data_IF_706083559355
#
_entry.id   IF_706083559355
#
_cell.length_a   1.000
_cell.length_b   1.000
_cell.length_c   1.000
_cell.angle_alpha   90.00
_cell.angle_beta   90.00
_cell.angle_gamma   90.00
#
_symmetry.space_group_name_H-M   'P 1'
#
loop_
_entity.id
_entity.type
_entity.pdbx_description
1 polymer ?
#
# COMPACT_ATOMS: atom_id res chain seq x y z
N UNK A 1 5.21 12.03 -22.78
CA UNK A 1 4.32 11.04 -23.65
C UNK A 1 2.99 10.42 -23.41
N UNK A 2 1.84 11.15 -23.64
CA UNK A 2 0.41 10.68 -23.02
C UNK A 2 0.24 9.52 -23.78
N UNK A 3 -0.39 8.90 -22.70
CA UNK A 3 -0.57 7.13 -22.80
C UNK A 3 -1.87 7.79 -23.98
N UNK A 4 -1.37 6.88 -25.47
CA UNK A 4 -1.92 6.38 -26.84
C UNK A 4 -3.95 5.49 -26.17
N UNK A 5 -3.14 5.02 -25.34
CA UNK A 5 -4.35 3.64 -24.73
C UNK A 5 -4.98 4.47 -23.94
N UNK A 6 -5.00 5.70 -22.87
CA UNK A 6 -6.15 6.74 -22.65
C UNK A 6 -6.94 7.49 -23.65
N UNK A 7 -6.77 7.45 -24.39
CA UNK A 7 -6.97 8.85 -25.72
C UNK A 7 -8.02 7.75 -26.69
N UNK A 8 -7.84 6.58 -26.81
CA UNK A 8 -8.74 5.42 -27.83
C UNK A 8 -9.91 5.25 -26.62
N UNK A 9 -9.64 5.08 -25.62
CA UNK A 9 -10.65 4.86 -24.51
C UNK A 9 -11.39 6.24 -23.99
N UNK A 10 -11.02 7.47 -24.36
CA UNK A 10 -11.57 8.15 -24.34
C UNK A 10 -12.60 8.78 -25.35
N UNK A 11 -12.17 8.31 -26.46
CA UNK A 11 -12.85 8.20 -27.89
C UNK A 11 -13.81 7.25 -28.08
N UNK A 12 -13.57 6.23 -27.42
CA UNK A 12 -15.11 5.17 -27.11
C UNK A 12 -15.87 5.84 -26.36
N UNK A 13 -15.79 5.86 -25.13
CA UNK A 13 -16.38 7.10 -24.30
C UNK A 13 -17.39 8.39 -24.63
N UNK A 14 -16.66 8.85 -25.61
CA UNK A 14 -17.43 9.86 -26.25
C UNK A 14 -18.10 9.38 -27.31
N UNK A 15 -17.90 7.96 -28.35
CA UNK A 15 -19.13 7.56 -29.01
C UNK A 15 -20.06 6.90 -28.21
N UNK A 16 -20.11 6.85 -26.78
CA UNK A 16 -20.83 6.17 -26.34
C UNK A 16 -22.15 7.86 -26.01
N UNK A 17 -21.32 8.69 -26.31
CA UNK A 17 -22.49 9.72 -26.16
C UNK A 17 -24.07 9.34 -26.57
N UNK A 18 -24.93 9.75 -25.76
CA UNK A 18 -26.40 9.39 -26.15
C UNK A 18 -26.70 10.35 -27.57
N UNK A 19 -27.02 9.23 -28.50
CA UNK A 19 -27.43 9.55 -29.81
C UNK A 19 -28.61 10.63 -29.76
N UNK A 20 -27.98 11.85 -30.81
CA UNK A 20 -28.73 13.34 -31.08
C UNK A 20 -30.90 12.92 -30.58
N UNK A 21 -31.18 12.16 -31.22
CA UNK A 21 -32.51 11.30 -30.44
C UNK A 21 -32.45 11.22 -29.28
N UNK A 22 -31.43 10.49 -28.45
CA UNK A 22 -32.05 10.53 -26.94
C UNK A 22 -31.18 11.67 -26.19
N UNK A 23 -30.97 12.44 -26.70
CA UNK A 23 -30.69 14.03 -26.18
C UNK A 23 -31.87 15.14 -26.07
N UNK A 24 -33.04 14.24 -27.38
CA UNK A 24 -33.94 15.04 -27.82
C UNK A 24 -34.83 15.06 -26.62
N UNK A 25 -35.21 12.97 -26.60
CA UNK A 25 -35.78 12.64 -25.42
C UNK A 25 -35.60 13.09 -24.01
N UNK A 26 -34.50 13.52 -23.40
CA UNK A 26 -34.15 14.01 -22.44
C UNK A 26 -34.62 15.71 -22.52
N UNK A 27 -34.16 16.10 -23.35
CA UNK A 27 -34.72 17.71 -23.78
C UNK A 27 -36.27 17.71 -23.37
N UNK A 28 -36.48 17.12 -24.11
CA UNK A 28 -38.35 17.10 -24.12
C UNK A 28 -38.84 16.32 -22.42
N UNK A 29 -38.20 15.64 -21.87
CA UNK A 29 -38.62 15.16 -20.82
C UNK A 29 -38.44 16.24 -19.52
N UNK A 30 -37.07 16.92 -19.44
CA UNK A 30 -36.60 18.13 -19.07
C UNK A 30 -37.34 19.12 -19.18
N UNK A 31 -38.10 19.82 -20.24
CA UNK A 31 -39.19 20.90 -20.26
C UNK A 31 -40.34 20.50 -20.03
N UNK A 32 -40.99 19.24 -20.42
CA UNK A 32 -42.01 19.01 -19.52
C UNK A 32 -42.13 18.95 -18.19
N UNK A 33 -41.17 18.67 -17.68
CA UNK A 33 -41.12 18.68 -15.68
C UNK A 33 -41.01 20.14 -15.47
N UNK A 34 -40.11 20.77 -16.47
CA UNK A 34 -40.19 22.22 -15.52
C UNK A 34 -41.85 23.10 -15.44
N UNK A 35 -42.52 22.53 -17.09
CA UNK A 35 -43.60 23.30 -17.10
C UNK A 35 -45.10 22.28 -16.50
N UNK A 36 -44.24 21.04 -15.99
CA UNK A 36 -45.70 20.66 -14.99
C UNK A 36 -45.88 20.82 -13.58
N UNK A 37 -44.76 22.17 -13.05
CA UNK A 37 -45.06 23.36 -11.88
C UNK A 37 -46.67 23.89 -12.10
N UNK A 38 -47.32 23.42 -11.34
CA UNK A 38 -48.70 23.47 -11.18
C UNK A 38 -48.89 24.86 -10.41
N UNK A 39 -49.06 25.78 -10.38
CA UNK A 39 -49.19 27.14 -9.48
C UNK A 39 -50.33 26.97 -9.27
N UNK A 40 -50.63 26.35 -7.98
CA UNK A 40 -51.79 26.45 -7.54
C UNK A 40 -51.48 26.59 -5.72
N UNK A 41 -51.38 28.45 -5.88
CA UNK A 41 -51.87 28.56 -4.36
C UNK A 41 -53.36 27.94 -3.89
N UNK A 42 -52.97 27.11 -2.97
CA UNK A 42 -54.00 26.49 -2.30
C UNK A 42 -54.04 27.05 -0.47
N UNK A 43 -55.21 27.40 0.47
CA UNK A 43 -55.03 27.68 1.63
C UNK A 43 -54.03 27.00 2.54
N UNK A 44 -53.65 27.57 3.32
CA UNK A 44 -52.89 26.87 4.29
C UNK A 44 -53.76 25.90 5.17
N UNK A 45 -54.11 24.56 4.65
CA UNK A 45 -54.92 23.93 6.31
C UNK A 45 -54.34 23.38 7.05
N UNK A 46 -54.71 23.32 8.33
CA UNK A 46 -54.39 23.02 9.59
C UNK A 46 -54.28 22.13 9.85
N UNK A 47 -53.24 21.11 8.32
CA UNK A 47 -52.70 19.94 8.02
C UNK A 47 -51.03 19.99 8.62
N UNK A 48 -50.66 21.23 8.69
CA UNK A 48 -48.82 20.71 8.23
C UNK A 48 -48.53 20.46 10.13
N UNK A 49 -49.35 20.84 11.29
CA UNK A 49 -48.92 20.96 12.70
C UNK A 49 -48.30 19.54 12.96
N UNK A 50 -48.92 18.69 12.29
CA UNK A 50 -49.22 17.23 12.27
C UNK A 50 -47.47 16.63 11.65
N UNK A 51 -47.03 17.36 10.52
CA UNK A 51 -45.46 17.04 9.71
C UNK A 51 -44.42 17.74 10.60
N UNK A 52 -45.19 18.90 11.34
CA UNK A 52 -43.96 19.60 11.48
C UNK A 52 -43.51 18.88 13.07
N UNK A 53 -44.30 18.59 14.05
CA UNK A 53 -44.30 17.76 15.12
C UNK A 53 -43.24 16.27 14.82
N UNK A 54 -44.27 15.33 13.27
CA UNK A 54 -43.08 14.50 13.09
C UNK A 54 -41.96 14.79 12.82
N UNK A 55 -41.54 15.93 12.09
CA UNK A 55 -40.03 16.39 11.77
C UNK A 55 -38.92 16.41 13.03
N UNK A 56 -39.69 17.85 13.93
CA UNK A 56 -39.17 18.11 15.21
C UNK A 56 -38.57 16.47 15.78
N UNK A 57 -39.55 15.37 15.90
CA UNK A 57 -39.69 14.24 16.62
C UNK A 57 -37.98 13.61 16.30
N UNK A 58 -38.33 13.70 14.48
CA UNK A 58 -36.81 13.12 13.85
C UNK A 58 -36.16 13.75 14.37
N UNK A 59 -35.70 15.16 14.15
CA UNK A 59 -34.90 15.83 14.61
C UNK A 59 -33.76 15.47 16.31
N UNK A 60 -34.90 15.45 17.02
CA UNK A 60 -34.56 15.24 18.37
C UNK A 60 -34.07 13.48 18.39
N UNK A 61 -34.77 12.41 17.87
CA UNK A 61 -34.42 11.23 17.36
C UNK A 61 -32.67 11.11 16.90
N UNK A 62 -32.66 11.97 15.64
CA UNK A 62 -31.41 12.28 14.69
C UNK A 62 -30.64 12.44 15.70
N UNK A 63 -30.91 13.60 16.29
CA UNK A 63 -29.97 14.66 17.37
C UNK A 63 -29.26 14.12 18.56
N UNK A 64 -29.94 13.11 19.27
CA UNK A 64 -29.99 12.51 20.29
C UNK A 64 -29.20 10.94 20.20
N UNK A 65 -29.35 10.70 19.11
CA UNK A 65 -28.43 9.52 18.18
C UNK A 65 -27.16 9.91 17.69
N UNK A 66 -27.02 11.15 17.20
CA UNK A 66 -26.07 11.73 17.08
C UNK A 66 -24.87 12.24 18.16
N UNK A 67 -25.74 12.67 19.16
CA UNK A 67 -25.65 13.07 20.50
C UNK A 67 -25.02 11.53 21.30
N UNK A 68 -25.59 10.74 20.98
CA UNK A 68 -25.07 9.00 21.80
C UNK A 68 -23.99 8.52 20.96
N UNK A 69 -23.72 8.30 19.97
CA UNK A 69 -22.79 8.35 18.98
C UNK A 69 -21.31 9.21 19.60
N UNK A 70 -21.78 10.61 19.67
CA UNK A 70 -20.63 11.63 20.16
C UNK A 70 -20.51 11.52 21.49
N UNK A 71 -21.43 10.97 22.82
CA UNK A 71 -21.02 10.17 23.89
C UNK A 71 -20.29 9.25 24.08
N UNK A 72 -20.20 7.81 22.85
CA UNK A 72 -20.09 7.15 22.64
C UNK A 72 -18.55 7.69 22.33
N UNK A 73 -17.78 8.80 22.74
CA UNK A 73 -16.27 8.24 22.91
C UNK A 73 -15.67 7.77 23.32
N UNK A 74 -15.04 6.48 22.36
CA UNK A 74 -14.85 5.46 22.83
C UNK A 74 -14.60 5.89 24.10
N UNK A 75 -14.25 5.50 25.37
CA UNK A 75 -14.08 5.73 26.69
C UNK A 75 -12.45 5.73 26.26
N UNK A 76 -11.86 7.23 26.95
CA UNK A 76 -10.49 7.33 26.90
C UNK A 76 -10.04 6.33 27.86
N UNK A 77 -9.94 5.02 27.27
CA UNK A 77 -8.79 4.47 27.55
C UNK A 77 -7.68 5.11 28.15
N UNK A 78 -7.20 5.56 29.61
CA UNK A 78 -6.37 5.47 30.33
C UNK A 78 -5.20 5.07 29.65
N UNK A 79 -5.27 5.22 28.37
CA UNK A 79 -4.00 4.65 27.23
C UNK A 79 -2.45 5.16 28.54
N UNK A 80 -2.38 4.59 29.54
CA UNK A 80 -1.14 5.38 29.51
C UNK A 80 -0.32 5.73 28.42
N UNK A 81 0.57 7.61 28.80
CA UNK A 81 1.06 8.09 27.64
C UNK A 81 2.27 7.65 28.04
N UNK A 82 2.56 6.67 26.82
CA UNK A 82 3.32 6.04 26.50
C UNK A 82 3.72 6.63 24.64
N UNK A 83 4.55 7.52 25.24
CA UNK A 83 4.91 8.35 24.26
C UNK A 83 5.75 7.51 23.67
N UNK A 84 5.83 7.44 22.39
CA UNK A 84 6.63 6.59 21.48
C UNK A 84 7.78 7.67 21.52
N UNK A 85 8.81 6.82 21.86
CA UNK A 85 10.18 7.68 22.28
C UNK A 85 10.80 7.30 20.84
N UNK A 86 11.10 8.51 20.00
CA UNK A 86 11.61 8.48 18.63
C UNK A 86 12.91 7.84 18.93
N UNK A 87 14.05 7.75 19.91
CA UNK A 87 15.28 7.36 20.03
C UNK A 87 15.00 5.58 20.62
N UNK A 88 13.81 5.08 20.30
CA UNK A 88 13.38 3.69 20.74
C UNK A 88 13.84 2.91 19.37
N UNK A 89 14.48 3.40 18.26
CA UNK A 89 14.25 2.59 17.26
C UNK A 89 15.52 3.57 16.36
N UNK A 90 16.18 2.62 15.10
CA UNK A 90 16.80 3.20 14.37
C UNK A 90 16.67 2.12 13.33
N UNK A 91 17.94 2.77 12.14
CA UNK A 91 17.74 1.75 10.80
C UNK A 91 18.68 2.55 10.14
N UNK A 92 18.67 1.77 8.66
CA UNK A 92 20.20 2.46 8.26
C UNK A 92 18.86 2.88 7.10
N UNK A 93 18.67 3.79 6.65
CA UNK A 93 17.80 4.91 6.31
C UNK A 93 18.55 6.04 6.02
N UNK A 94 19.49 6.66 5.08
CA UNK A 94 19.73 8.18 5.10
C UNK A 94 18.64 9.02 4.83
N UNK A 95 18.93 9.96 5.46
CA UNK A 95 17.85 11.53 4.97
C UNK A 95 16.53 11.27 5.31
N UNK A 96 16.55 10.46 6.36
CA UNK A 96 15.06 10.53 6.82
C UNK A 96 14.96 11.43 8.39
N UNK A 97 14.04 12.10 7.99
CA UNK A 97 13.44 13.14 9.33
C UNK A 97 12.32 12.99 10.28
N UNK A 98 11.77 12.70 11.29
CA UNK A 98 10.93 12.22 12.04
C UNK A 98 9.74 13.71 12.24
N UNK A 99 9.00 13.50 12.19
CA UNK A 99 7.96 14.70 13.33
C UNK A 99 6.47 14.30 14.06
N UNK A 100 6.76 14.41 15.88
CA UNK A 100 5.55 14.28 16.43
C UNK A 100 4.29 15.15 15.75
N UNK A 101 3.27 14.05 15.77
CA UNK A 101 2.16 14.02 15.25
C UNK A 101 1.09 13.56 16.08
N UNK A 102 0.65 14.42 16.94
CA UNK A 102 -0.20 13.84 17.71
C UNK A 102 0.25 12.15 18.95
N UNK A 103 -0.26 11.05 18.31
CA UNK A 103 0.23 9.81 19.34
C UNK A 103 0.87 9.13 18.40
N UNK A 104 1.55 9.58 17.04
CA UNK A 104 2.07 8.80 16.09
C UNK A 104 3.14 9.85 15.60
N UNK A 105 4.34 8.93 15.09
CA UNK A 105 5.63 9.59 13.80
C UNK A 105 5.28 9.69 12.68
N UNK A 106 5.11 11.55 11.91
CA UNK A 106 5.37 11.52 10.37
C UNK A 106 6.74 11.21 10.11
N UNK A 107 7.26 10.37 9.28
CA UNK A 107 8.01 10.18 8.44
C UNK A 107 8.17 11.01 7.28
N UNK A 108 9.27 11.47 7.04
CA UNK A 108 9.79 12.57 6.08
C UNK A 108 11.18 12.45 5.21
N UNK A 109 11.34 12.04 3.81
CA UNK A 109 12.56 12.81 3.58
C UNK A 109 12.85 13.81 3.51
N UNK A 110 14.29 13.77 4.22
CA UNK A 110 15.04 15.74 4.19
C UNK A 110 14.36 16.40 3.15
N UNK A 111 13.79 17.66 3.36
CA UNK A 111 13.31 18.84 2.61
C UNK A 111 12.05 18.04 1.91
N UNK A 112 11.29 16.92 2.02
CA UNK A 112 10.00 16.73 1.46
C UNK A 112 8.87 17.13 2.55
N UNK A 113 8.05 18.12 1.87
CA UNK A 113 7.39 18.31 2.97
C UNK A 113 5.89 17.87 3.06
N UNK A 114 6.14 16.19 2.51
CA UNK A 114 5.02 15.40 2.50
C UNK A 114 5.63 14.00 2.64
N UNK A 115 4.77 13.37 4.37
CA UNK A 115 5.67 12.53 4.54
C UNK A 115 5.18 10.70 3.83
N UNK A 116 6.34 10.29 3.70
CA UNK A 116 6.20 8.67 3.11
C UNK A 116 5.98 7.76 4.38
N UNK A 117 5.80 7.93 5.45
CA UNK A 117 5.15 6.70 6.43
C UNK A 117 4.57 7.39 7.85
N UNK A 118 4.61 6.49 8.62
CA UNK A 118 4.02 6.67 9.81
C UNK A 118 4.67 5.86 11.04
N UNK A 119 4.97 5.51 12.24
CA UNK A 119 5.13 5.11 12.87
C UNK A 119 4.16 5.13 14.67
N UNK A 120 3.66 4.05 14.95
CA UNK A 120 3.10 4.39 16.24
C UNK A 120 2.82 3.13 16.94
N UNK A 121 2.47 3.45 18.07
CA UNK A 121 2.02 1.93 18.94
C UNK A 121 0.58 1.52 18.90
N UNK A 122 0.50 0.43 18.86
CA UNK A 122 -1.07 0.19 18.52
C UNK A 122 -1.48 -0.98 19.56
N UNK A 123 -2.22 -1.35 20.18
CA UNK A 123 -2.69 -2.32 20.54
C UNK A 123 -3.35 -3.17 19.55
N UNK A 124 -3.46 -4.68 20.40
CA UNK A 124 -3.97 -5.97 19.60
C UNK A 124 -5.12 -6.12 18.80
N UNK A 125 -5.99 -5.46 19.81
CA UNK A 125 -7.33 -5.39 19.05
C UNK A 125 -7.29 -4.02 17.97
N UNK A 126 -6.85 -3.27 18.55
CA UNK A 126 -6.16 -1.64 16.97
C UNK A 126 -5.85 -2.72 15.89
N UNK A 127 -4.90 -3.16 16.05
CA UNK A 127 -4.00 -3.82 14.56
C UNK A 127 -4.86 -4.67 14.06
N UNK A 128 -5.86 -5.22 15.04
CA UNK A 128 -7.17 -6.33 14.12
C UNK A 128 -8.13 -5.82 13.49
N UNK A 129 -8.60 -4.54 14.56
CA UNK A 129 -9.35 -3.53 13.44
C UNK A 129 -9.06 -2.73 12.05
N UNK A 130 -7.93 -2.79 12.09
CA UNK A 130 -6.87 -1.79 10.85
C UNK A 130 -6.92 -2.98 10.03
N UNK A 131 -6.66 -4.31 10.33
CA UNK A 131 -6.45 -5.50 9.27
C UNK A 131 -7.64 -5.52 8.59
N UNK A 132 -8.47 -5.91 9.68
CA UNK A 132 -10.10 -6.12 8.85
C UNK A 132 -11.23 -5.19 8.32
N UNK A 133 -10.73 -3.56 8.43
CA UNK A 133 -11.58 -2.54 7.97
C UNK A 133 -10.76 -2.37 6.56
N UNK A 134 -9.57 -2.72 5.81
CA UNK A 134 -9.09 -2.49 4.89
C UNK A 134 -8.56 -3.68 4.01
N UNK A 135 -8.97 -3.56 2.79
CA UNK A 135 -8.78 -4.56 1.52
C UNK A 135 -7.15 -4.86 1.36
N UNK A 136 -6.56 -5.56 2.26
CA UNK A 136 -5.33 -6.38 2.39
C UNK A 136 -5.32 -7.11 2.01
N UNK A 137 -4.28 -7.14 0.15
CA UNK A 137 -4.43 -8.57 -0.34
C UNK A 137 -2.94 -9.18 -0.06
N UNK A 138 -2.04 -9.01 1.02
CA UNK A 138 -1.01 -9.63 1.61
C UNK A 138 -0.66 -9.63 2.67
N UNK A 139 -0.80 -10.73 3.30
CA UNK A 139 -0.90 -11.55 4.45
C UNK A 139 0.20 -11.95 5.03
N UNK A 140 1.54 -11.51 5.28
CA UNK A 140 2.86 -12.44 5.37
C UNK A 140 3.17 -12.49 6.75
N UNK A 141 3.88 -13.13 7.63
CA UNK A 141 5.08 -13.35 8.56
C UNK A 141 6.43 -13.39 7.61
N UNK A 142 7.13 -12.08 8.16
CA UNK A 142 8.12 -12.03 7.58
C UNK A 142 9.55 -12.56 8.43
N UNK A 143 9.91 -13.78 7.57
CA UNK A 143 10.91 -14.84 8.27
C UNK A 143 12.56 -14.01 7.76
N UNK A 144 13.29 -14.38 8.80
CA UNK A 144 14.81 -13.88 8.99
C UNK A 144 14.81 -12.43 9.50
N UNK A 145 13.84 -11.23 9.52
CA UNK A 145 13.92 -9.64 9.91
C UNK A 145 14.27 -10.00 11.67
N UNK A 146 14.87 -8.58 11.92
CA UNK A 146 15.54 -8.55 13.32
C UNK A 146 14.34 -9.16 14.19
N UNK A 147 13.39 -8.88 13.73
CA UNK A 147 11.84 -9.15 14.98
C UNK A 147 11.33 -10.03 14.04
N UNK A 148 10.10 -10.51 14.84
CA UNK A 148 8.77 -11.02 14.66
C UNK A 148 8.26 -10.24 13.69
N UNK A 149 8.06 -9.70 12.13
CA UNK A 149 7.37 -8.71 11.78
C UNK A 149 6.26 -9.72 10.87
N UNK A 150 4.84 -8.99 10.76
CA UNK A 150 4.02 -9.00 9.97
C UNK A 150 3.85 -7.86 9.20
N UNK A 151 3.58 -8.42 7.59
CA UNK A 151 3.39 -7.54 6.72
C UNK A 151 2.20 -7.55 6.22
N UNK A 152 1.62 -6.40 5.89
CA UNK A 152 0.37 -6.63 5.39
C UNK A 152 0.22 -5.67 4.47
N UNK A 153 -0.24 -5.67 2.98
CA UNK A 153 0.03 -4.69 1.86
C UNK A 153 -1.76 -4.11 1.60
N UNK A 154 -1.76 -2.94 1.18
CA UNK A 154 -3.27 -2.31 1.23
C UNK A 154 -3.46 -1.89 -0.15
N UNK A 155 -4.16 -1.98 -1.19
CA UNK A 155 -4.11 -0.94 -2.58
C UNK A 155 -4.66 0.47 -2.11
N UNK A 156 -4.10 1.52 -1.72
CA UNK A 156 -4.88 2.55 -1.97
C UNK A 156 -4.96 3.62 -3.16
N UNK A 157 -6.34 3.71 -4.03
CA UNK A 157 -6.38 4.84 -4.62
C UNK A 157 -6.78 6.02 -4.67
N UNK A 158 -5.37 6.56 -3.81
CA UNK A 158 -5.57 7.81 -3.81
C UNK A 158 -4.71 9.12 -4.55
N UNK A 159 -4.29 10.28 -4.72
CA UNK A 159 -4.05 10.74 -5.48
C UNK A 159 -2.74 10.33 -5.66
N UNK A 160 -1.95 10.58 -4.72
CA UNK A 160 -0.31 10.18 -4.99
C UNK A 160 0.28 8.92 -4.20
N UNK A 161 -0.94 7.58 -3.74
CA UNK A 161 -0.43 6.29 -3.31
C UNK A 161 -0.56 5.56 -3.86
N UNK A 162 -0.30 4.58 -4.35
CA UNK A 162 -0.68 3.38 -4.97
C UNK A 162 -0.75 2.39 -4.02
N UNK A 163 -0.19 1.63 -3.71
CA UNK A 163 0.29 0.41 -2.31
C UNK A 163 0.38 1.26 -1.00
N UNK A 164 0.41 0.75 0.47
CA UNK A 164 0.44 1.22 1.24
C UNK A 164 0.88 -0.14 2.03
N UNK A 165 2.07 0.08 2.87
CA UNK A 165 3.06 -1.50 3.14
C UNK A 165 2.24 -0.94 4.83
N UNK A 166 1.68 -1.88 5.51
CA UNK A 166 1.80 -1.74 7.08
C UNK A 166 2.85 -3.41 7.66
N UNK A 167 3.43 -2.67 8.61
CA UNK A 167 4.37 -3.84 9.22
C UNK A 167 4.25 -3.49 11.04
N UNK A 168 3.30 -4.84 11.51
CA UNK A 168 3.46 -4.78 12.69
C UNK A 168 4.06 -5.53 13.53
N UNK A 169 5.20 -5.16 14.59
CA UNK A 169 6.39 -6.14 15.11
C UNK A 169 5.53 -5.80 16.76
N UNK A 170 5.75 -7.01 18.01
CA UNK A 170 4.93 -7.34 19.23
C UNK A 170 6.15 -6.81 19.22
N UNK A 171 5.89 -5.97 20.56
CA UNK A 171 6.32 -5.03 21.87
C UNK A 171 6.30 -6.15 23.05
N UNK A 172 4.91 -5.97 23.20
CA UNK A 172 4.24 -7.28 24.02
C UNK A 172 3.32 -7.86 23.77
N UNK A 173 2.65 -8.70 24.61
CA UNK A 173 1.06 -9.75 24.59
C UNK A 173 0.11 -8.56 23.71
N UNK A 174 0.30 -7.38 24.28
CA UNK A 174 -0.76 -6.68 24.08
C UNK A 174 -0.02 -4.96 23.24
N UNK A 175 1.01 -5.26 23.17
CA UNK A 175 1.42 -4.07 22.33
C UNK A 175 2.24 -3.87 21.47
N UNK A 176 1.58 -3.42 20.08
CA UNK A 176 2.87 -3.44 18.87
C UNK A 176 3.36 -2.71 18.38
N UNK A 177 4.32 -2.26 17.59
CA UNK A 177 4.23 -0.96 16.87
C UNK A 177 3.87 -1.33 15.26
N UNK A 178 3.52 -0.13 14.85
CA UNK A 178 2.79 -0.37 13.63
C UNK A 178 3.97 0.74 12.57
N UNK A 179 4.59 0.34 11.68
CA UNK A 179 5.09 1.04 10.83
C UNK A 179 4.18 0.73 9.44
N UNK A 180 4.26 2.20 9.09
CA UNK A 180 3.13 2.18 7.48
C UNK A 180 4.20 3.24 6.25
N UNK A 181 3.94 2.29 5.08
CA UNK A 181 4.67 3.04 3.93
C UNK A 181 3.98 3.12 3.10
N UNK A 182 4.15 4.42 2.66
CA UNK A 182 3.38 4.81 1.35
C UNK A 182 4.27 4.86 -0.21
N UNK A 183 4.05 4.04 -0.68
CA UNK A 183 5.04 3.70 -2.49
C UNK A 183 3.85 4.69 -3.56
N UNK A 184 4.60 5.26 -4.30
CA UNK A 184 5.51 5.47 -4.16
C UNK A 184 6.67 6.52 -3.34
N UNK A 185 5.90 7.06 -2.87
CA UNK A 185 6.85 7.97 -1.93
C UNK A 185 7.87 7.75 -1.12
N UNK A 186 7.90 6.47 -1.13
CA UNK A 186 9.38 5.90 -0.89
C UNK A 186 9.46 4.36 -1.84
N UNK A 187 10.73 4.17 -2.08
CA UNK A 187 10.73 2.85 -2.57
C UNK A 187 11.02 1.83 -2.00
N UNK A 188 10.68 0.59 -2.87
CA UNK A 188 10.42 -0.99 -1.96
C UNK A 188 11.42 -1.25 -1.06
N UNK A 189 12.67 -1.24 -2.05
CA UNK A 189 14.14 -0.81 -1.45
C UNK A 189 14.00 -0.25 -0.10
N UNK A 190 14.45 0.45 -0.37
CA UNK A 190 14.00 1.38 1.35
C UNK A 190 13.37 1.16 2.27
N UNK A 191 12.01 0.87 1.75
CA UNK A 191 10.89 0.07 2.90
C UNK A 191 11.53 -0.90 3.89
N UNK A 192 12.33 -1.82 2.47
CA UNK A 192 13.19 -3.34 3.00
C UNK A 192 13.99 -3.07 3.91
N UNK A 193 14.85 -1.86 3.58
CA UNK A 193 15.78 -1.54 4.21
C UNK A 193 15.54 -1.04 5.38
N UNK A 194 15.01 -0.35 5.39
CA UNK A 194 14.39 0.41 6.75
C UNK A 194 13.95 -0.85 8.28
N UNK A 195 13.53 -2.17 7.46
CA UNK A 195 12.54 -3.06 7.85
C UNK A 195 13.83 -4.10 8.90
N UNK A 196 14.56 -4.46 7.46
CA UNK A 196 14.99 -5.25 7.62
C UNK A 196 16.98 -4.90 8.91
N UNK A 197 16.86 -3.58 8.65
CA UNK A 197 18.05 -2.69 9.68
C UNK A 197 17.51 -2.05 11.25
N UNK A 198 15.76 -2.73 11.43
CA UNK A 198 15.77 -1.75 12.32
C UNK A 198 15.92 -2.49 13.87
N UNK A 199 16.70 -1.36 14.54
CA UNK A 199 17.18 -1.67 15.90
C UNK A 199 16.13 -1.26 17.03
N UNK A 200 15.53 -1.83 17.76
CA UNK A 200 14.29 -1.42 18.65
C UNK A 200 15.04 -1.52 19.83
N UNK A 201 15.48 -0.49 20.54
CA UNK A 201 15.75 0.39 21.91
C UNK A 201 15.15 -1.05 23.18
N UNK A 202 16.49 -2.25 23.87
CA UNK A 202 16.07 -2.38 25.10
C UNK A 202 15.22 -4.15 24.18
N UNK A 203 15.08 -4.46 23.00
CA UNK A 203 14.24 -5.51 22.51
C UNK A 203 15.76 -6.34 21.67
N UNK A 204 15.82 -7.23 21.75
CA UNK A 204 17.27 -8.21 21.33
C UNK A 204 16.54 -8.63 19.63
N UNK A 205 17.35 -7.65 18.98
CA UNK A 205 17.34 -8.64 17.38
C UNK A 205 17.47 -10.17 17.49
N UNK A 206 17.13 -10.69 16.60
CA UNK A 206 17.54 -11.92 15.55
C UNK A 206 18.56 -11.90 14.76
N UNK A 207 19.78 -12.11 15.69
CA UNK A 207 20.80 -12.14 13.96
C UNK A 207 20.92 -13.51 13.56
N UNK A 208 20.78 -13.24 12.41
CA UNK A 208 20.72 -14.16 11.35
C UNK A 208 22.04 -14.01 10.19
N UNK A 209 23.09 -15.35 10.13
CA UNK A 209 23.88 -15.48 9.08
C UNK A 209 23.41 -15.58 8.02
N UNK A 210 22.74 -15.27 7.36
CA UNK A 210 21.78 -15.62 6.26
C UNK A 210 21.35 -14.37 5.90
N UNK A 211 21.81 -13.87 4.23
CA UNK A 211 21.19 -13.07 3.73
C UNK A 211 19.43 -13.23 3.85
N UNK A 212 18.93 -11.84 3.87
CA UNK A 212 17.37 -11.36 3.93
C UNK A 212 17.01 -11.46 2.36
N UNK A 213 15.89 -11.65 1.90
CA UNK A 213 14.90 -12.15 0.24
C UNK A 213 13.89 -11.41 0.67
N UNK A 214 13.49 -10.64 -0.09
CA UNK A 214 12.16 -10.25 -0.04
C UNK A 214 11.47 -9.81 -1.74
N UNK A 215 10.47 -10.09 -1.73
CA UNK A 215 9.42 -10.04 -2.72
C UNK A 215 9.10 -8.56 -3.38
N UNK A 216 9.73 -7.71 -4.32
CA UNK A 216 9.06 -6.36 -4.56
C UNK A 216 7.35 -6.60 -5.18
N UNK A 217 6.42 -5.82 -4.65
CA UNK A 217 5.05 -5.60 -5.01
C UNK A 217 4.47 -6.35 -5.30
N UNK A 218 4.07 -7.16 -6.16
CA UNK A 218 3.12 -7.70 -6.70
C UNK A 218 4.27 -9.15 -7.71
N UNK A 219 5.11 -9.19 -7.81
CA UNK A 219 5.78 -10.12 -8.28
C UNK A 219 6.07 -11.37 -6.81
N UNK A 220 6.39 -12.64 -7.98
CA UNK A 220 6.74 -13.58 -7.48
C UNK A 220 7.97 -13.36 -7.41
N UNK A 221 8.99 -12.77 -7.71
CA UNK A 221 10.49 -13.14 -7.59
C UNK A 221 10.79 -12.27 -6.22
N UNK A 222 11.45 -13.12 -5.75
CA UNK A 222 12.66 -12.69 -4.49
C UNK A 222 13.90 -12.00 -5.00
N UNK A 223 14.07 -10.92 -4.18
CA UNK A 223 15.35 -9.86 -4.50
C UNK A 223 15.99 -9.98 -2.61
N UNK A 224 17.60 -9.59 -3.02
CA UNK A 224 18.76 -9.44 -2.07
C UNK A 224 17.37 -8.51 -1.33
N UNK A 225 17.76 -7.98 0.18
CA UNK A 225 17.42 -6.80 0.78
C UNK A 225 18.29 -5.94 0.64
N UNK A 226 19.45 -5.95 0.09
CA UNK A 226 20.25 -4.60 0.40
C UNK A 226 21.36 -4.84 -1.28
N UNK A 227 19.81 -4.46 -2.04
CA UNK A 227 20.45 -4.13 -3.55
C UNK A 227 19.90 -2.26 -3.42
N UNK A 228 20.23 -1.80 -4.29
CA UNK A 228 20.65 0.08 -4.71
C UNK A 228 20.53 0.04 -6.36
N UNK A 229 19.33 0.47 -6.30
CA UNK A 229 18.79 1.27 -8.08
C UNK A 229 20.20 1.30 -8.62
N UNK A 230 20.71 0.95 -9.48
CA UNK A 230 21.33 1.58 -10.59
C UNK A 230 20.49 2.72 -11.49
N UNK A 231 19.31 1.52 -12.84
CA UNK A 231 19.01 2.02 -13.82
C UNK A 231 18.25 1.15 -13.43
N UNK A 232 17.19 1.51 -14.14
CA UNK A 232 15.51 0.85 -14.50
C UNK A 232 15.24 1.77 -15.90
N UNK A 233 15.92 1.07 -16.91
CA UNK A 233 15.99 0.87 -18.55
C UNK A 233 14.52 0.93 -19.08
N UNK A 234 13.77 0.01 -18.88
CA UNK A 234 12.83 0.03 -18.84
C UNK A 234 11.56 -1.05 -18.20
N UNK A 235 10.31 -1.58 -18.23
CA UNK A 235 9.56 -2.25 -17.76
C UNK A 235 10.32 -3.53 -17.73
N UNK A 236 11.54 -3.96 -18.79
CA UNK A 236 12.15 -4.99 -18.62
C UNK A 236 13.50 -5.55 -17.93
N UNK A 237 14.44 -4.38 -18.11
CA UNK A 237 15.57 -4.74 -17.58
C UNK A 237 15.67 -3.71 -16.29
N UNK A 238 16.34 -4.22 -14.89
CA UNK A 238 16.41 -3.87 -14.15
C UNK A 238 17.98 -4.00 -13.45
N UNK A 239 18.31 -2.90 -12.93
CA UNK A 239 20.11 -3.32 -12.95
C UNK A 239 20.12 -2.58 -11.46
N UNK A 240 20.36 -3.71 -10.36
CA UNK A 240 21.35 -3.07 -9.06
C UNK A 240 22.51 -3.23 -8.83
N UNK A 241 22.97 -2.61 -7.47
CA UNK A 241 24.40 -2.22 -7.38
C UNK A 241 24.02 -3.44 -6.04
N UNK A 242 25.02 -4.53 -6.32
CA UNK A 242 24.54 -5.56 -4.82
C UNK A 242 25.80 -6.02 -4.28
N UNK A 243 26.23 -4.76 -2.85
CA UNK A 243 27.28 -4.57 -2.26
C UNK A 243 27.72 -6.00 -1.52
N UNK A 244 26.64 -7.47 -1.47
CA UNK A 244 27.35 -8.72 -0.66
C UNK A 244 27.30 -9.81 -1.66
N UNK A 245 27.59 -8.99 -2.87
CA UNK A 245 27.82 -9.81 -4.59
C UNK A 245 28.81 -10.46 -4.16
N UNK A 246 29.09 -11.71 -4.17
CA UNK A 246 30.35 -12.94 -5.10
C UNK A 246 29.51 -13.59 -5.76
N UNK A 247 30.93 -15.15 -6.11
CA UNK A 247 29.73 -15.76 -6.76
C UNK A 247 28.90 -17.08 -6.01
N UNK A 248 29.73 -16.71 -4.37
CA UNK A 248 28.93 -18.08 -3.37
C UNK A 248 27.42 -17.49 -3.34
N UNK A 249 27.16 -16.03 -3.32
CA UNK A 249 26.38 -15.17 -2.79
C UNK A 249 25.28 -15.64 -3.94
N UNK A 250 25.64 -15.48 -4.87
CA UNK A 250 24.74 -15.42 -5.99
C UNK A 250 24.31 -16.93 -6.30
N UNK A 251 25.17 -17.71 -6.30
CA UNK A 251 24.58 -19.45 -6.42
C UNK A 251 23.35 -19.55 -4.75
N UNK A 252 23.86 -19.10 -3.58
CA UNK A 252 23.23 -18.74 -2.84
C UNK A 252 21.48 -18.24 -3.13
N UNK A 253 21.68 -17.48 -3.45
CA UNK A 253 20.54 -16.54 -4.06
C UNK A 253 19.62 -17.30 -5.41
N UNK A 254 20.14 -18.20 -6.06
CA UNK A 254 19.62 -18.86 -6.54
C UNK A 254 19.18 -19.75 -6.44
N UNK A 255 19.75 -20.46 -5.59
CA UNK A 255 18.69 -21.74 -4.73
C UNK A 255 17.53 -20.85 -3.80
N UNK A 256 17.82 -20.02 -3.50
CA UNK A 256 16.79 -19.16 -2.30
C UNK A 256 15.39 -19.37 -3.72
N UNK A 257 15.90 -18.79 -4.66
CA UNK A 257 14.50 -18.37 -6.04
C UNK A 257 14.01 -19.64 -6.15
N UNK A 258 14.76 -20.52 -6.07
CA UNK A 258 14.46 -22.31 -6.60
C UNK A 258 13.07 -22.77 -5.82
N UNK A 259 13.38 -22.39 -4.41
CA UNK A 259 12.71 -22.88 -3.31
C UNK A 259 12.11 -21.36 -2.74
N UNK A 260 11.61 -20.42 -3.25
CA UNK A 260 11.02 -19.34 -2.89
C UNK A 260 9.32 -19.90 -3.51
N UNK A 261 8.50 -18.76 -2.49
CA UNK A 261 6.88 -19.68 -2.92
C UNK A 261 6.17 -18.99 -4.13
N UNK A 262 7.35 -18.27 -5.26
CA UNK A 262 7.10 -18.30 -6.70
C UNK A 262 6.96 -18.95 -7.60
N UNK A 263 7.89 -20.51 -6.73
CA UNK A 263 7.96 -21.32 -7.72
C UNK A 263 8.66 -21.57 -9.20
N UNK A 264 9.30 -20.98 -9.16
CA UNK A 264 10.53 -20.72 -10.29
C UNK A 264 11.00 -22.09 -10.72
N UNK A 265 11.34 -21.76 -12.42
CA UNK A 265 11.78 -23.48 -12.69
C UNK A 265 13.09 -22.79 -12.99
N UNK A 266 14.28 -23.64 -12.99
CA UNK A 266 15.29 -22.97 -14.05
C UNK A 266 15.35 -23.80 -14.54
N UNK A 267 15.74 -22.64 -16.27
CA UNK A 267 14.99 -23.23 -17.71
C UNK A 267 16.40 -23.39 -18.13
N UNK A 268 17.41 -22.48 -18.32
CA UNK A 268 18.39 -22.85 -18.75
C UNK A 268 19.96 -21.59 -17.89
N UNK A 269 21.22 -22.03 -18.71
CA UNK A 269 21.89 -20.70 -18.07
C UNK A 269 22.94 -21.25 -16.85
N UNK A 270 24.67 -20.94 -17.26
CA UNK A 270 25.45 -21.44 -16.59
C UNK A 270 26.43 -20.37 -15.89
N UNK A 271 26.78 -20.74 -14.84
CA UNK A 271 27.60 -19.53 -14.03
C UNK A 271 26.97 -18.35 -13.34
N UNK A 272 27.47 -17.59 -13.86
CA UNK A 272 26.74 -15.99 -13.10
C UNK A 272 25.35 -15.50 -13.89
N UNK A 273 25.08 -16.34 -15.00
CA UNK A 273 23.88 -15.94 -15.85
C UNK A 273 22.88 -17.03 -15.87
N UNK A 274 21.69 -16.97 -15.42
CA UNK A 274 20.86 -18.11 -15.57
C UNK A 274 19.33 -17.30 -15.29
N UNK A 275 18.66 -18.42 -16.42
CA UNK A 275 16.85 -17.69 -16.79
C UNK A 275 16.02 -18.34 -15.67
N UNK A 276 14.68 -18.66 -15.51
CA UNK A 276 14.34 -19.21 -14.68
C UNK A 276 12.69 -18.24 -15.19
N UNK A 277 12.25 -19.22 -15.20
CA UNK A 277 10.19 -19.24 -16.04
C UNK A 277 9.56 -19.83 -14.83
N UNK A 278 8.60 -19.10 -14.88
CA UNK A 278 7.43 -19.12 -13.46
C UNK A 278 6.95 -20.51 -13.94
N UNK A 279 5.62 -20.93 -13.20
CA UNK A 279 5.26 -22.13 -13.42
C UNK A 279 4.13 -21.89 -14.51
N UNK A 280 3.39 -21.35 -14.45
CA UNK A 280 2.57 -20.56 -15.13
C UNK A 280 3.21 -20.21 -17.32
N UNK A 281 4.28 -20.49 -17.00
CA UNK A 281 4.90 -19.98 -18.47
C UNK A 281 4.54 -18.69 -18.79
N UNK A 282 4.35 -17.74 -18.18
CA UNK A 282 3.80 -16.49 -18.65
C UNK A 282 5.11 -15.61 -18.09
N UNK A 283 6.22 -15.54 -17.59
CA UNK A 283 7.22 -14.49 -17.47
C UNK A 283 8.88 -15.90 -17.06
N UNK A 284 9.14 -15.26 -17.61
CA UNK A 284 10.94 -15.54 -18.08
C UNK A 284 11.97 -14.29 -17.57
N UNK A 285 12.52 -15.07 -16.66
CA UNK A 285 13.48 -13.86 -15.94
C UNK A 285 15.14 -13.87 -16.25
N UNK A 286 15.91 -13.97 -16.95
CA UNK A 286 17.47 -13.97 -16.30
C UNK A 286 18.10 -12.95 -15.95
N UNK A 287 18.58 -13.23 -14.81
CA UNK A 287 19.05 -13.28 -13.68
C UNK A 287 20.79 -13.02 -14.25
N UNK A 288 21.43 -12.38 -14.03
CA UNK A 288 22.70 -11.80 -14.05
C UNK A 288 23.94 -10.88 -13.17
N UNK A 289 25.01 -11.98 -13.07
CA UNK A 289 25.87 -10.91 -12.13
C UNK A 289 27.32 -10.80 -12.63
N UNK A 290 27.53 -9.47 -12.77
CA UNK A 290 28.79 -8.82 -13.42
C UNK A 290 29.44 -7.84 -11.86
N UNK A 291 31.00 -8.50 -11.64
CA UNK A 291 30.83 -7.84 -10.40
C UNK A 291 30.46 -7.68 -9.38
N UNK A 292 30.00 -6.57 -8.99
CA UNK A 292 29.03 -5.93 -8.07
C UNK A 292 27.83 -5.79 -8.38
N UNK A 293 27.23 -5.86 -9.86
CA UNK A 293 25.59 -5.38 -10.46
C UNK A 293 25.14 -6.61 -10.92
N UNK A 294 23.83 -6.66 -10.32
CA UNK A 294 22.73 -7.52 -10.47
C UNK A 294 21.83 -7.49 -11.60
N UNK A 295 21.55 -7.66 -12.50
CA UNK A 295 20.69 -7.54 -13.72
C UNK A 295 19.76 -8.53 -13.79
N UNK A 296 18.11 -8.17 -13.84
CA UNK A 296 16.87 -8.61 -13.77
C UNK A 296 16.64 -8.34 -15.53
N UNK A 297 16.38 -9.34 -16.38
CA UNK A 297 15.93 -9.05 -17.58
C UNK A 297 14.64 -9.78 -18.00
N UNK A 298 13.46 -8.99 -18.10
CA UNK A 298 12.44 -9.66 -18.34
C UNK A 298 11.36 -9.75 -19.35
N UNK A 299 11.38 -11.42 -19.52
CA UNK A 299 10.16 -10.99 -21.20
C UNK A 299 8.65 -11.88 -20.45
N UNK A 300 8.14 -11.16 -21.20
CA UNK A 300 6.75 -12.09 -20.85
C UNK A 300 6.34 -12.66 -22.42
N UNK A 301 6.51 -13.52 -22.72
CA UNK A 301 5.49 -14.65 -23.92
C UNK A 301 4.61 -14.11 -24.06
N UNK A 302 3.61 -13.96 -23.63
CA UNK A 302 2.29 -13.66 -24.13
C UNK A 302 1.48 -12.12 -24.28
N UNK A 303 2.64 -11.72 -23.67
CA UNK A 303 2.24 -9.83 -23.96
C UNK A 303 2.65 -9.35 -25.30
N UNK A 304 3.83 -9.70 -25.83
CA UNK A 304 4.72 -9.35 -26.86
C UNK A 304 3.93 -9.90 -28.14
N UNK A 305 2.23 -9.83 -28.27
CA UNK A 305 1.24 -10.41 -29.64
C UNK A 305 0.48 -9.36 -29.90
#
# INVERSE_FOLDING_TARGET
MVNKHFEDKWELLKQLGSTDTQKDVIRKRIQESIHRRPSKTSPIKFYQWKSIIAASLLIVIFGGFLFMLMKENPKQNNSSNYTIDYKSFSWKLDDVTSKKTGDYLELYRKNDPIPFGTVNEVTKDEMNTIIKSKPMFVNKELEHFPYKTFMYIEHVKMQDVGIRYYFFIPLTKEKWIQYTFDYPKIEYADIFQAMSSLELKGKKAYHHDEALYVTHGYGSMIYPVNLEPISVTSNKIEVYSWSAASTKAYDQYLEKILHSDGNWQKESGEGLSNTFVSVDGNEVITISLNGNELTYEYFYPNQDE
#
